data_IF_167568192698
#
_entry.id   IF_167568192698
#
_cell.length_a   1.000
_cell.length_b   1.000
_cell.length_c   1.000
_cell.angle_alpha   90.00
_cell.angle_beta   90.00
_cell.angle_gamma   90.00
#
_symmetry.space_group_name_H-M   'P 1'
#
loop_
_entity.id
_entity.type
_entity.pdbx_description
1 polymer ?
#
# COMPACT_ATOMS: atom_id res chain seq x y z
N UNK A 1 -54.93 59.88 9.53
CA UNK A 1 -55.09 59.30 8.65
C UNK A 1 -53.56 58.75 7.94
N UNK A 2 -52.81 58.03 8.20
CA UNK A 2 -52.82 56.68 8.32
C UNK A 2 -53.16 55.97 6.50
N UNK A 3 -51.93 55.78 5.81
CA UNK A 3 -51.34 54.01 5.33
C UNK A 3 -50.06 54.38 4.50
N UNK A 4 -48.95 53.71 5.45
CA UNK A 4 -48.86 52.36 6.00
C UNK A 4 -48.43 51.73 5.38
N UNK A 5 -47.38 50.91 4.78
CA UNK A 5 -46.58 49.97 4.58
C UNK A 5 -47.23 48.73 2.95
N UNK A 6 -46.02 49.31 2.07
CA UNK A 6 -44.96 47.87 1.86
C UNK A 6 -44.48 48.08 0.20
N UNK A 7 -43.09 48.89 0.35
CA UNK A 7 -42.20 48.72 -0.43
C UNK A 7 -41.58 47.00 -0.12
N UNK A 8 -41.87 45.89 -1.06
CA UNK A 8 -41.58 44.79 -1.21
C UNK A 8 -40.11 45.18 -1.58
N UNK A 9 -39.47 45.12 -0.78
CA UNK A 9 -37.88 44.64 -1.13
C UNK A 9 -37.15 43.52 -1.67
N UNK A 10 -37.02 43.13 -2.87
CA UNK A 10 -36.56 41.46 -2.78
C UNK A 10 -35.02 41.84 -2.26
N UNK A 11 -34.96 41.73 -1.65
CA UNK A 11 -33.63 41.51 -1.06
C UNK A 11 -33.23 39.98 -2.08
N UNK A 12 -32.71 40.32 -3.29
CA UNK A 12 -31.90 38.72 -3.96
C UNK A 12 -30.60 38.71 -3.19
N UNK A 13 -30.84 37.95 -2.17
CA UNK A 13 -29.70 37.33 -1.63
C UNK A 13 -29.17 36.16 -2.54
N UNK A 14 -28.40 36.37 -3.49
CA UNK A 14 -27.41 35.79 -4.15
C UNK A 14 -26.46 35.03 -3.44
N UNK A 15 -26.99 33.76 -3.08
CA UNK A 15 -26.39 33.05 -2.59
C UNK A 15 -25.08 32.58 -3.31
N UNK A 16 -24.26 33.15 -2.36
CA UNK A 16 -22.52 33.11 -3.43
C UNK A 16 -21.81 31.79 -2.45
N UNK A 17 -22.61 30.58 -3.70
CA UNK A 17 -22.39 29.36 -2.97
C UNK A 17 -21.10 29.39 -3.36
N UNK A 18 -19.67 29.97 -2.34
CA UNK A 18 -18.81 29.62 -2.65
C UNK A 18 -18.41 28.01 -2.58
N UNK A 19 -18.11 27.34 -4.13
CA UNK A 19 -17.48 26.54 -4.03
C UNK A 19 -16.38 26.02 -3.54
N UNK A 20 -16.46 25.25 -1.81
CA UNK A 20 -15.24 25.13 -1.51
C UNK A 20 -13.89 23.90 -2.23
N UNK A 21 -13.27 24.99 -2.67
CA UNK A 21 -12.44 24.59 -3.68
C UNK A 21 -11.08 24.10 -2.39
N UNK A 22 -11.00 23.03 -2.41
CA UNK A 22 -9.79 22.39 -1.58
C UNK A 22 -8.83 22.09 -2.12
N UNK A 23 -8.16 22.95 -1.73
CA UNK A 23 -6.54 23.00 -2.43
C UNK A 23 -5.59 21.59 -2.14
N UNK A 24 -5.47 20.74 -3.09
CA UNK A 24 -4.63 19.38 -3.03
C UNK A 24 -3.81 18.96 -3.43
N UNK A 25 -2.72 18.45 -2.62
CA UNK A 25 -1.56 17.94 -3.33
C UNK A 25 -2.06 16.74 -4.15
N UNK A 26 -1.38 17.11 -5.50
CA UNK A 26 -1.65 15.34 -6.41
C UNK A 26 -0.07 14.90 -6.84
N UNK A 27 0.66 13.91 -6.41
CA UNK A 27 1.50 12.88 -6.82
C UNK A 27 0.86 11.79 -7.89
N UNK A 28 2.14 12.20 -8.90
CA UNK A 28 1.69 11.03 -9.93
C UNK A 28 3.35 9.87 -9.41
N UNK A 29 3.18 8.77 -9.73
CA UNK A 29 4.51 7.90 -9.49
C UNK A 29 4.41 6.75 -10.35
N UNK A 30 5.13 6.30 -10.70
CA UNK A 30 4.81 4.66 -11.27
C UNK A 30 5.64 3.60 -10.06
N UNK A 31 4.88 3.00 -10.33
CA UNK A 31 5.18 1.81 -9.41
C UNK A 31 4.50 0.03 -10.58
N UNK A 32 6.13 -0.63 -10.32
CA UNK A 32 6.39 -1.54 -10.99
C UNK A 32 5.65 -1.35 -12.52
N UNK A 33 5.77 -0.16 -13.63
CA UNK A 33 5.63 0.31 -14.60
C UNK A 33 3.98 0.40 -14.99
N UNK A 34 3.46 1.15 -13.93
CA UNK A 34 2.33 1.46 -13.65
C UNK A 34 2.01 2.60 -13.08
N UNK A 35 1.04 3.42 -13.47
CA UNK A 35 0.94 4.72 -12.82
C UNK A 35 0.17 4.99 -11.98
N UNK A 36 0.05 5.27 -10.77
CA UNK A 36 -0.21 5.23 -9.47
C UNK A 36 -0.64 7.32 -9.00
N UNK A 37 -2.11 7.41 -8.70
CA UNK A 37 -2.12 8.95 -8.69
C UNK A 37 -2.28 8.89 -7.16
N UNK A 38 -1.73 9.61 -6.29
CA UNK A 38 -2.15 9.49 -4.48
C UNK A 38 -2.59 11.38 -5.11
N UNK A 39 -3.68 11.66 -3.97
CA UNK A 39 -4.07 12.75 -4.10
C UNK A 39 -4.34 13.04 -2.45
N UNK A 40 -3.31 14.05 -1.55
CA UNK A 40 -3.57 14.45 -0.79
C UNK A 40 -4.15 16.00 -0.51
N UNK A 41 -5.16 15.90 1.22
CA UNK A 41 -5.44 17.38 1.20
C UNK A 41 -4.80 17.11 3.12
N UNK A 42 -5.48 18.23 3.71
CA UNK A 42 -4.77 18.05 5.33
C UNK A 42 -5.90 17.11 6.15
N UNK A 43 -6.46 16.58 5.52
CA UNK A 43 -7.54 15.48 6.14
C UNK A 43 -7.14 14.12 5.62
N UNK A 44 -7.37 14.30 4.83
CA UNK A 44 -7.41 12.77 4.01
C UNK A 44 -6.43 12.43 2.41
N UNK A 45 -6.09 11.49 2.26
CA UNK A 45 -5.69 10.51 0.91
C UNK A 45 -6.40 10.49 -0.04
N UNK A 46 -6.52 9.77 -0.81
CA UNK A 46 -6.59 9.10 -1.63
C UNK A 46 -5.76 8.33 -2.62
N UNK A 47 -5.12 7.13 -2.77
CA UNK A 47 -4.30 6.17 -3.84
C UNK A 47 -5.52 5.73 -4.75
N UNK A 48 -5.27 6.15 -5.94
CA UNK A 48 -5.80 5.69 -6.95
C UNK A 48 -4.90 4.24 -7.27
N UNK A 49 -5.30 2.77 -7.24
CA UNK A 49 -4.25 2.01 -7.82
C UNK A 49 -4.01 1.82 -9.13
N UNK A 50 -3.07 1.20 -10.05
CA UNK A 50 -3.46 0.95 -11.09
C UNK A 50 -3.90 -0.59 -11.77
N UNK A 51 -5.04 -1.43 -10.88
CA UNK A 51 -6.15 -2.07 -11.03
C UNK A 51 -7.03 -1.22 -11.31
N UNK A 52 -7.52 -0.93 -12.15
CA UNK A 52 -8.87 -0.45 -12.30
C UNK A 52 -9.99 -0.55 -11.62
N UNK A 53 -11.01 0.24 -10.83
CA UNK A 53 -11.99 -0.14 -9.83
C UNK A 53 -11.34 0.22 -8.43
N UNK A 54 -10.26 -0.05 -8.31
CA UNK A 54 -9.77 -0.47 -6.88
C UNK A 54 -8.95 1.06 -6.42
N UNK A 55 -9.17 1.80 -5.37
CA UNK A 55 -8.69 2.96 -4.80
C UNK A 55 -8.53 2.64 -3.25
N UNK A 56 -7.51 3.18 -2.72
CA UNK A 56 -7.42 3.10 -0.80
C UNK A 56 -7.71 4.60 -0.56
N UNK A 57 -8.52 4.94 0.25
CA UNK A 57 -9.03 6.29 1.56
C UNK A 57 -8.46 5.66 2.38
N UNK A 58 -7.13 7.29 3.16
CA UNK A 58 -7.21 7.26 4.05
C UNK A 58 -7.64 8.76 4.82
N UNK A 59 -8.60 8.14 5.99
CA UNK A 59 -8.71 9.94 6.69
C UNK A 59 -7.94 9.92 7.68
N UNK A 60 -6.44 10.65 7.44
CA UNK A 60 -5.72 11.37 8.59
C UNK A 60 -5.81 11.01 9.85
N UNK A 61 -7.17 12.29 9.71
CA UNK A 61 -7.44 12.60 11.47
C UNK A 61 -8.08 11.77 11.83
N UNK A 62 -8.76 10.59 11.20
CA UNK A 62 -9.47 9.65 11.88
C UNK A 62 -8.61 8.41 12.34
N UNK A 63 -7.76 8.21 11.57
CA UNK A 63 -7.09 7.21 12.01
C UNK A 63 -7.52 5.90 11.23
N UNK A 64 -8.44 6.25 10.17
CA UNK A 64 -8.87 5.21 9.47
C UNK A 64 -8.49 5.16 7.86
N UNK A 65 -8.32 3.96 7.20
CA UNK A 65 -8.23 3.56 6.20
C UNK A 65 -9.27 2.23 5.35
N UNK A 66 -9.88 2.80 4.54
CA UNK A 66 -10.51 2.45 3.44
C UNK A 66 -10.64 1.99 2.15
N UNK A 67 -9.65 0.35 1.88
CA UNK A 67 -10.16 0.30 0.60
C UNK A 67 -11.30 0.09 -0.30
N UNK A 68 -11.66 0.56 -1.03
CA UNK A 68 -12.65 0.35 -1.86
C UNK A 68 -12.36 -0.22 -3.20
N UNK A 69 -13.25 -1.23 -3.82
CA UNK A 69 -13.35 -2.33 -5.10
C UNK A 69 -15.01 -1.73 -5.45
N UNK A 70 -14.67 -0.85 -6.30
CA UNK A 70 -15.55 -0.67 -7.45
C UNK A 70 -16.80 -2.01 -8.36
N UNK A 71 -15.81 -2.82 -8.48
CA UNK A 71 -16.17 -3.97 -8.94
C UNK A 71 -17.25 -4.89 -8.15
N UNK A 72 -16.66 -5.50 -6.79
CA UNK A 72 -16.84 -6.80 -6.32
C UNK A 72 -17.90 -5.44 -5.28
N UNK A 73 -18.35 -4.19 -5.75
CA UNK A 73 -19.05 -3.07 -4.43
C UNK A 73 -18.74 -3.59 -3.16
N UNK A 74 -17.39 -3.64 -3.08
CA UNK A 74 -17.05 -4.06 -1.40
C UNK A 74 -15.96 -2.47 -0.52
N UNK A 75 -16.22 -2.33 0.50
CA UNK A 75 -15.25 -1.54 1.20
C UNK A 75 -14.88 -2.12 2.45
N UNK A 76 -13.06 -2.12 2.94
CA UNK A 76 -12.46 -3.05 3.33
C UNK A 76 -12.27 -1.91 4.58
N UNK A 77 -13.00 -2.06 5.78
CA UNK A 77 -12.27 -0.69 6.73
C UNK A 77 -11.58 -1.71 7.61
N UNK A 78 -10.16 -0.43 7.99
CA UNK A 78 -9.14 -0.93 8.45
C UNK A 78 -8.88 0.01 9.85
N UNK A 79 -7.99 0.76 10.86
CA UNK A 79 -7.30 1.01 11.32
C UNK A 79 -6.12 1.41 10.78
N UNK A 80 -5.91 2.59 11.26
CA UNK A 80 -4.12 3.18 10.67
C UNK A 80 -3.66 2.30 11.22
N UNK A 81 -3.51 2.73 12.50
CA UNK A 81 -3.13 2.30 13.94
C UNK A 81 -4.08 0.77 14.19
N UNK A 82 -3.80 -0.29 13.71
CA UNK A 82 -3.96 -1.72 13.60
C UNK A 82 -4.15 -2.36 14.81
N UNK A 83 -4.34 -3.81 14.93
CA UNK A 83 -3.75 -4.63 15.78
C UNK A 83 -3.01 -5.63 14.82
N UNK A 84 -1.66 -6.40 15.02
CA UNK A 84 -1.23 -7.22 13.62
C UNK A 84 -2.62 -8.10 13.45
N UNK A 85 -2.62 -9.01 12.52
CA UNK A 85 -3.60 -10.34 12.20
C UNK A 85 -2.66 -11.47 12.90
N UNK A 86 -3.67 -12.47 13.70
CA UNK A 86 -2.71 -13.55 14.23
C UNK A 86 -2.62 -14.34 13.11
N UNK A 87 -1.52 -15.00 13.56
CA UNK A 87 -1.21 -15.81 12.82
C UNK A 87 -1.82 -17.18 12.86
N UNK A 88 -2.49 -18.00 12.32
CA UNK A 88 -3.03 -19.06 12.33
C UNK A 88 -2.58 -20.11 13.13
N UNK A 89 -2.87 -20.40 13.75
CA UNK A 89 -2.50 -21.77 15.08
C UNK A 89 -1.87 -22.95 14.76
N UNK A 90 -2.34 -23.03 13.18
CA UNK A 90 -2.22 -24.45 12.73
C UNK A 90 -1.30 -24.59 11.66
N UNK A 91 -0.09 -23.35 11.83
CA UNK A 91 0.63 -23.33 10.56
C UNK A 91 1.93 -24.15 10.92
N UNK A 92 2.54 -24.55 10.43
CA UNK A 92 3.61 -25.54 10.72
C UNK A 92 4.82 -24.63 11.41
N UNK A 93 5.08 -25.24 13.10
CA UNK A 93 6.02 -24.44 13.56
C UNK A 93 6.83 -23.61 13.03
N UNK A 94 7.18 -22.51 12.38
CA UNK A 94 7.99 -22.17 11.81
C UNK A 94 8.82 -21.42 12.97
N UNK A 95 9.01 -21.61 13.95
CA UNK A 95 10.02 -22.41 15.23
C UNK A 95 11.45 -22.46 14.75
N UNK A 96 11.49 -23.32 13.84
CA UNK A 96 13.22 -23.56 13.10
C UNK A 96 13.70 -22.38 13.07
N UNK A 97 13.85 -21.50 12.65
CA UNK A 97 14.57 -20.23 12.15
C UNK A 97 14.88 -19.24 12.96
N UNK A 98 14.18 -19.21 14.09
CA UNK A 98 14.62 -17.64 14.84
C UNK A 98 16.10 -18.12 15.34
N UNK A 99 17.01 -18.89 15.11
CA UNK A 99 18.25 -19.18 15.66
C UNK A 99 19.05 -18.46 14.54
N UNK A 100 18.64 -18.40 13.27
CA UNK A 100 19.56 -17.49 12.21
C UNK A 100 20.16 -16.06 12.63
N UNK A 101 20.97 -15.87 12.93
CA UNK A 101 21.47 -14.53 13.41
C UNK A 101 21.12 -13.17 12.65
N UNK A 102 20.80 -12.50 13.49
CA UNK A 102 19.57 -11.39 12.72
C UNK A 102 20.75 -10.17 11.43
N UNK A 103 20.17 -10.42 10.44
CA UNK A 103 21.28 -9.67 9.29
C UNK A 103 21.11 -8.46 10.01
N UNK A 104 22.55 -7.94 9.68
CA UNK A 104 22.92 -6.62 10.40
C UNK A 104 22.55 -5.78 8.77
N UNK A 105 21.68 -4.65 9.20
CA UNK A 105 21.14 -3.78 8.52
C UNK A 105 21.45 -2.62 8.60
N UNK A 106 22.30 -1.87 7.01
CA UNK A 106 23.40 -1.04 6.93
C UNK A 106 22.15 0.25 5.98
N UNK A 107 22.32 1.68 6.02
CA UNK A 107 21.79 2.68 5.42
C UNK A 107 22.79 3.33 4.74
N UNK A 108 23.36 3.22 3.68
CA UNK A 108 25.08 3.89 3.39
C UNK A 108 24.53 5.36 2.15
N UNK A 109 24.86 6.45 2.93
CA UNK A 109 25.03 7.59 1.86
C UNK A 109 25.53 7.61 0.47
N UNK A 110 25.32 7.18 -0.29
CA UNK A 110 26.11 7.61 -1.34
C UNK A 110 26.40 8.49 -2.28
N UNK A 111 25.94 9.93 -2.05
CA UNK A 111 26.00 11.17 -2.09
C UNK A 111 24.67 11.96 -3.24
N UNK A 112 25.01 12.34 -3.98
CA UNK A 112 23.51 13.03 -4.75
C UNK A 112 23.41 12.34 -5.46
N UNK A 113 22.07 12.34 -5.45
CA UNK A 113 21.68 11.48 -6.60
C UNK A 113 20.94 12.92 -8.08
N UNK A 114 20.17 12.10 -8.97
CA UNK A 114 19.78 12.65 -10.23
C UNK A 114 18.38 13.77 -9.58
N UNK A 115 17.80 14.96 -9.73
CA UNK A 115 16.60 15.41 -9.66
C UNK A 115 15.58 14.69 -10.32
N UNK A 116 14.57 14.44 -9.02
CA UNK A 116 13.07 13.66 -9.68
C UNK A 116 11.93 14.57 -9.47
N UNK A 117 11.28 14.57 -10.36
CA UNK A 117 10.08 15.75 -10.32
C UNK A 117 10.20 17.35 -10.09
N UNK A 118 11.88 17.79 -10.12
CA UNK A 118 12.09 19.38 -10.19
C UNK A 118 12.58 19.12 -8.38
N UNK A 119 12.67 17.85 -7.92
CA UNK A 119 13.64 18.08 -6.44
C UNK A 119 14.70 17.11 -6.41
N UNK A 120 15.75 18.15 -6.26
CA UNK A 120 17.10 17.31 -5.24
C UNK A 120 17.11 16.37 -4.52
N UNK A 121 18.08 15.25 -4.81
CA UNK A 121 17.63 13.82 -4.46
C UNK A 121 18.82 13.61 -4.01
N UNK A 122 19.03 12.66 -2.56
CA UNK A 122 20.56 12.48 -2.35
C UNK A 122 20.34 10.35 -2.09
N UNK A 123 20.86 9.79 -3.05
CA UNK A 123 21.23 8.64 -2.92
C UNK A 123 21.40 7.57 -1.12
N UNK A 124 20.80 6.67 -1.53
CA UNK A 124 21.01 6.42 0.16
C UNK A 124 20.68 4.06 -0.53
N UNK A 125 22.28 3.33 -0.30
CA UNK A 125 21.86 2.27 -0.55
C UNK A 125 21.21 1.45 0.96
N UNK A 126 20.22 0.57 0.53
CA UNK A 126 20.23 -0.07 1.99
C UNK A 126 20.59 -1.74 1.69
N UNK A 127 21.38 -2.13 2.52
CA UNK A 127 22.24 -2.77 2.89
C UNK A 127 22.04 -4.11 3.90
N UNK A 128 22.19 -5.65 3.26
CA UNK A 128 21.97 -6.24 4.57
C UNK A 128 23.32 -7.69 4.27
N UNK A 129 23.95 -7.72 5.26
CA UNK A 129 25.41 -8.78 6.04
C UNK A 129 26.20 -8.38 4.11
N UNK A 130 26.67 -7.04 3.74
CA UNK A 130 27.24 -6.52 3.07
C UNK A 130 26.48 -6.60 1.53
N UNK A 131 25.61 -7.13 1.23
CA UNK A 131 24.58 -7.10 -0.34
C UNK A 131 23.94 -5.78 0.22
N UNK A 132 23.79 -5.14 -1.44
CA UNK A 132 22.54 -4.54 -1.38
C UNK A 132 21.46 -4.75 -1.78
N UNK A 133 20.29 -4.66 -1.66
CA UNK A 133 19.18 -4.65 -1.59
C UNK A 133 18.62 -3.67 -2.05
N UNK A 134 18.36 -2.53 -1.94
CA UNK A 134 18.16 -1.58 -2.91
C UNK A 134 18.75 -0.13 -3.02
N UNK A 135 18.37 0.75 -4.13
CA UNK A 135 19.10 2.31 -3.79
C UNK A 135 17.65 3.20 -4.03
N UNK A 136 17.58 3.96 -2.84
CA UNK A 136 16.68 5.09 -2.44
C UNK A 136 17.33 5.88 -2.61
N UNK A 137 16.44 7.16 -3.45
CA UNK A 137 16.39 8.68 -3.32
C UNK A 137 15.59 9.16 -2.64
N UNK A 138 16.05 10.25 -1.69
CA UNK A 138 15.24 10.86 -0.78
C UNK A 138 15.27 12.29 -1.26
N UNK A 139 14.12 13.19 -0.93
CA UNK A 139 14.56 14.73 -1.01
C UNK A 139 14.00 15.40 -0.03
N UNK A 140 14.61 16.31 1.03
CA UNK A 140 14.14 17.18 1.56
C UNK A 140 13.40 18.08 1.54
N UNK A 141 13.58 18.41 0.61
CA UNK A 141 12.22 19.40 0.07
C UNK A 141 11.07 19.14 -0.61
N UNK A 142 11.00 18.22 -1.31
CA UNK A 142 9.81 17.31 -1.47
C UNK A 142 9.14 17.08 -0.45
N UNK A 143 9.81 16.98 1.18
CA UNK A 143 8.95 16.66 2.19
C UNK A 143 8.55 17.38 2.60
N UNK A 144 8.76 18.66 2.13
CA UNK A 144 8.55 20.08 2.89
C UNK A 144 6.76 20.38 2.01
N UNK A 145 6.84 19.30 0.90
CA UNK A 145 5.52 20.15 0.56
C UNK A 145 4.37 19.45 1.09
N UNK A 146 3.31 20.11 1.28
CA UNK A 146 2.04 20.47 2.16
C UNK A 146 1.67 18.73 1.88
N UNK A 147 0.59 18.67 3.44
CA UNK A 147 0.19 17.32 3.72
C UNK A 147 0.99 16.15 3.74
N UNK A 148 2.46 16.00 2.69
CA UNK A 148 3.66 14.79 2.83
C UNK A 148 3.66 13.90 3.56
N UNK A 149 3.78 14.75 4.67
CA UNK A 149 4.52 14.34 6.15
C UNK A 149 3.96 13.65 6.68
N UNK A 150 2.47 14.68 7.31
CA UNK A 150 0.92 13.37 7.61
C UNK A 150 0.89 12.21 6.81
N UNK A 151 0.83 12.28 5.44
CA UNK A 151 0.34 11.18 4.68
C UNK A 151 2.07 9.82 5.07
N UNK A 152 3.42 10.23 5.15
CA UNK A 152 4.37 9.42 5.32
C UNK A 152 4.39 8.26 6.70
N UNK A 153 3.82 9.88 7.82
CA UNK A 153 3.58 8.81 9.00
C UNK A 153 2.30 8.00 9.05
N UNK A 154 1.50 8.44 8.44
CA UNK A 154 0.33 7.41 8.41
C UNK A 154 0.50 5.92 8.11
N UNK A 155 1.03 5.86 6.45
CA UNK A 155 1.81 5.10 5.53
C UNK A 155 2.52 4.09 6.88
N UNK A 156 3.71 4.60 7.41
CA UNK A 156 4.53 4.10 8.10
C UNK A 156 4.16 3.60 9.35
N UNK A 157 2.92 4.28 10.65
CA UNK A 157 1.94 3.51 11.48
C UNK A 157 1.69 2.43 10.38
N UNK A 158 0.84 2.73 9.64
CA UNK A 158 -0.01 1.50 9.19
C UNK A 158 0.74 0.37 8.28
N UNK A 159 1.92 0.22 8.05
CA UNK A 159 2.53 -0.55 7.82
C UNK A 159 3.37 -0.96 9.41
N UNK A 160 3.70 -0.73 9.92
CA UNK A 160 4.10 -1.13 11.62
C UNK A 160 2.88 -1.62 12.24
N UNK A 161 1.97 -1.03 12.29
CA UNK A 161 1.10 -1.81 13.01
C UNK A 161 0.43 -3.02 12.09
N UNK A 162 1.07 -3.68 11.01
CA UNK A 162 0.38 -5.22 10.73
C UNK A 162 2.07 -5.78 10.38
N UNK A 163 2.90 -5.37 11.37
CA UNK A 163 4.25 -6.31 11.22
C UNK A 163 4.06 -7.78 11.70
N UNK A 164 3.58 -8.43 11.58
CA UNK A 164 3.72 -10.02 12.38
C UNK A 164 4.62 -9.98 13.17
N UNK A 165 4.82 -10.37 14.15
CA UNK A 165 6.29 -11.23 14.75
C UNK A 165 6.39 -12.55 14.82
N UNK A 166 7.82 -12.57 14.39
CA UNK A 166 7.92 -13.95 14.39
C UNK A 166 7.46 -14.57 13.03
N UNK A 167 7.41 -14.07 12.02
CA UNK A 167 6.77 -14.38 10.63
C UNK A 167 8.80 -14.43 9.73
N UNK A 168 9.09 -15.17 9.43
CA UNK A 168 10.21 -15.11 8.35
C UNK A 168 10.09 -14.53 7.11
N UNK A 169 10.59 -13.28 7.17
CA UNK A 169 11.10 -12.34 5.83
C UNK A 169 12.16 -12.50 5.59
N UNK A 170 12.39 -11.99 4.20
CA UNK A 170 12.96 -12.15 3.50
C UNK A 170 14.50 -11.03 3.96
N UNK A 171 15.44 -11.48 3.88
CA UNK A 171 16.62 -10.10 4.65
C UNK A 171 16.71 -9.38 4.05
N UNK A 172 16.20 -8.94 2.96
CA UNK A 172 16.22 -7.25 2.66
C UNK A 172 15.04 -6.86 2.99
N UNK A 173 14.09 -7.13 3.20
CA UNK A 173 12.73 -6.84 3.48
C UNK A 173 12.83 -6.43 5.17
N UNK A 174 13.69 -7.15 5.96
CA UNK A 174 13.88 -7.26 6.95
C UNK A 174 14.89 -5.92 7.25
N UNK A 175 15.67 -5.75 6.49
CA UNK A 175 16.23 -4.69 6.69
C UNK A 175 15.85 -3.46 6.02
N UNK A 176 14.75 -3.50 5.61
CA UNK A 176 13.86 -2.21 4.89
C UNK A 176 13.10 -1.51 6.43
N UNK A 177 12.67 -3.16 6.85
CA UNK A 177 11.69 -2.84 8.26
C UNK A 177 12.00 -1.91 9.31
N UNK A 178 13.80 -2.52 9.23
CA UNK A 178 14.62 -2.42 10.55
C UNK A 178 15.47 -0.86 10.27
N UNK A 179 15.29 -0.60 8.92
CA UNK A 179 16.07 0.85 9.05
C UNK A 179 15.03 2.02 8.58
N UNK A 180 13.15 1.35 8.74
CA UNK A 180 12.29 2.24 7.87
C UNK A 180 12.51 3.61 9.12
N UNK A 181 12.19 4.00 9.89
CA UNK A 181 12.23 5.06 11.07
C UNK A 181 13.32 5.98 10.57
N UNK A 182 15.12 5.49 10.66
CA UNK A 182 15.80 5.82 9.89
C UNK A 182 15.91 6.60 8.49
N UNK A 183 15.27 5.65 7.80
CA UNK A 183 15.08 6.38 6.42
C UNK A 183 13.72 7.86 6.12
N UNK A 184 13.36 7.65 6.58
CA UNK A 184 11.68 8.38 7.08
C UNK A 184 12.85 9.94 7.39
N UNK A 185 13.91 10.05 8.44
CA UNK A 185 14.31 11.07 8.65
C UNK A 185 14.74 11.79 7.18
N UNK A 186 15.30 11.14 6.20
CA UNK A 186 16.00 11.31 5.16
C UNK A 186 15.11 12.56 4.00
N UNK A 187 13.90 12.42 4.19
CA UNK A 187 12.91 12.75 3.53
C UNK A 187 12.02 12.46 3.17
N UNK A 188 11.61 12.89 1.57
CA UNK A 188 10.35 12.18 1.03
C UNK A 188 10.93 11.20 0.10
N UNK A 189 10.45 9.96 0.19
CA UNK A 189 11.56 8.92 -0.76
C UNK A 189 10.65 8.81 -2.17
N UNK A 190 11.65 9.55 -3.20
CA UNK A 190 11.32 9.90 -4.73
C UNK A 190 11.53 8.24 -5.55
N UNK A 191 12.91 7.70 -5.19
CA UNK A 191 12.96 6.67 -5.96
C UNK A 191 13.59 5.56 -5.15
N UNK A 192 13.12 4.23 -5.96
CA UNK A 192 13.70 3.01 -5.08
C UNK A 192 13.93 2.02 -6.32
N UNK A 193 15.29 1.38 -6.52
CA UNK A 193 15.57 0.47 -7.09
C UNK A 193 15.91 -0.72 -6.53
N UNK A 194 15.03 -2.20 -6.29
CA UNK A 194 15.38 -3.10 -5.90
C UNK A 194 16.79 -3.64 -7.20
N UNK A 195 17.30 -4.30 -6.07
CA UNK A 195 19.01 -5.17 -6.91
C UNK A 195 18.68 -6.35 -6.49
N UNK A 196 17.96 -7.12 -7.65
CA UNK A 196 17.62 -8.69 -7.49
C UNK A 196 18.94 -9.83 -7.88
N UNK A 197 20.36 -9.12 -7.93
CA UNK A 197 21.52 -9.76 -7.41
C UNK A 197 22.35 -10.00 -9.18
N UNK A 198 23.13 -10.99 -9.36
CA UNK A 198 23.59 -11.01 -10.39
C UNK A 198 22.87 -11.90 -11.24
N UNK A 199 21.78 -12.59 -11.51
CA UNK A 199 20.37 -12.51 -12.46
C UNK A 199 19.30 -12.07 -12.99
N UNK A 200 19.34 -10.98 -11.63
CA UNK A 200 17.43 -10.39 -11.99
C UNK A 200 17.86 -8.91 -12.34
N UNK A 201 19.28 -8.46 -12.45
CA UNK A 201 19.08 -7.11 -13.05
C UNK A 201 18.72 -6.27 -11.92
N UNK A 202 18.58 -5.22 -11.86
CA UNK A 202 17.74 -3.99 -11.50
C UNK A 202 16.33 -3.45 -11.83
N UNK A 203 15.66 -3.44 -10.61
CA UNK A 203 13.82 -3.14 -11.15
C UNK A 203 13.64 -1.99 -10.00
N UNK A 204 13.23 -0.79 -10.83
CA UNK A 204 12.06 0.27 -10.54
C UNK A 204 10.92 -0.31 -9.79
N UNK A 205 11.07 0.12 -8.61
CA UNK A 205 10.10 -0.60 -7.63
C UNK A 205 8.61 0.63 -7.77
N UNK A 206 9.58 1.92 -7.20
CA UNK A 206 8.20 3.22 -7.73
C UNK A 206 9.36 4.44 -8.31
N UNK A 207 8.97 5.35 -8.97
CA UNK A 207 9.78 6.88 -9.38
C UNK A 207 8.27 7.41 -9.27
N UNK A 208 8.52 8.98 -8.41
CA UNK A 208 7.51 10.10 -8.48
C UNK A 208 8.13 10.61 -10.35
N UNK A 209 7.01 10.97 -10.93
CA UNK A 209 7.03 11.79 -11.86
C UNK A 209 6.70 13.10 -11.72
N UNK A 210 5.68 13.56 -10.89
CA UNK A 210 4.95 15.19 -11.10
C UNK A 210 4.41 15.45 -9.62
N UNK A 211 4.63 16.18 -8.90
CA UNK A 211 4.31 16.70 -7.19
C UNK A 211 3.72 18.22 -7.79
N UNK A 212 2.13 18.50 -7.80
CA UNK A 212 1.50 18.97 -8.11
C UNK A 212 0.31 20.01 -6.38
N UNK A 213 1.02 20.94 -5.93
CA UNK A 213 0.64 21.57 -5.13
C UNK A 213 -0.96 22.32 -5.87
N UNK A 214 -1.69 22.63 -4.37
CA UNK A 214 -3.10 23.71 -5.20
C UNK A 214 -3.73 23.73 -6.40
N UNK A 215 -3.80 21.85 -6.60
CA UNK A 215 -4.66 21.19 -7.32
C UNK A 215 -6.38 21.22 -6.49
N UNK A 216 -7.18 22.04 -7.59
CA UNK A 216 -8.37 21.89 -7.03
C UNK A 216 -8.92 20.62 -7.21
N UNK A 217 -9.64 20.04 -6.50
CA UNK A 217 -10.42 18.51 -6.67
C UNK A 217 -11.43 18.53 -6.14
N UNK A 218 -12.16 17.87 -6.77
CA UNK A 218 -13.72 17.90 -6.80
C UNK A 218 -14.09 17.26 -5.29
N UNK A 219 -15.27 17.55 -4.49
CA UNK A 219 -15.65 17.64 -3.21
C UNK A 219 -15.74 15.92 -3.01
N UNK A 220 -15.66 15.16 -4.01
CA UNK A 220 -16.29 13.90 -4.05
C UNK A 220 -15.34 12.91 -3.98
N UNK A 221 -14.25 13.80 -3.80
CA UNK A 221 -13.09 12.77 -4.54
C UNK A 221 -12.02 12.47 -3.06
N UNK A 222 -12.35 12.69 -1.72
CA UNK A 222 -12.42 11.60 -0.76
C UNK A 222 -14.14 11.39 -0.16
N UNK A 223 -15.10 11.05 -1.04
CA UNK A 223 -15.78 10.75 -0.09
C UNK A 223 -16.04 8.79 -0.37
N UNK A 224 -16.88 8.17 0.79
CA UNK A 224 -16.73 6.74 0.49
C UNK A 224 -18.31 6.61 -0.04
N UNK A 225 -18.26 5.40 -1.27
CA UNK A 225 -19.67 5.53 -1.96
C UNK A 225 -20.49 4.47 -1.13
N UNK A 226 -20.81 4.83 -0.21
CA UNK A 226 -21.91 3.43 0.71
C UNK A 226 -23.03 3.01 0.67
N UNK A 227 -23.52 3.64 -0.51
CA UNK A 227 -24.99 3.30 -1.25
C UNK A 227 -24.48 1.76 -1.93
N UNK A 228 -25.31 0.56 -1.49
CA UNK A 228 -25.27 -0.55 -2.33
C UNK A 228 -23.54 -0.93 -2.03
N UNK A 229 -22.83 -0.87 -1.30
CA UNK A 229 -21.49 -0.97 -0.83
C UNK A 229 -21.52 -2.15 0.17
N UNK A 230 -21.31 -3.53 0.45
CA UNK A 230 -21.05 -4.25 1.21
C UNK A 230 -19.78 -3.55 2.24
N UNK A 231 -19.79 -3.16 3.49
CA UNK A 231 -18.59 -2.59 4.46
C UNK A 231 -18.03 -4.05 5.19
N UNK A 232 -16.92 -4.42 5.37
CA UNK A 232 -16.47 -5.12 5.96
C UNK A 232 -15.16 -4.67 6.93
N UNK A 233 -14.86 -5.46 8.02
CA UNK A 233 -13.82 -4.84 8.39
C UNK A 233 -12.40 -5.52 8.26
N UNK A 234 -11.20 -5.08 8.41
CA UNK A 234 -9.79 -5.90 8.02
C UNK A 234 -9.88 -7.49 9.01
N UNK A 235 -10.68 -7.72 9.70
CA UNK A 235 -10.78 -8.62 10.51
C UNK A 235 -11.29 -10.00 9.95
N UNK A 236 -12.46 -9.48 9.12
CA UNK A 236 -13.87 -10.40 8.34
C UNK A 236 -13.01 -10.53 6.79
N UNK A 237 -12.22 -9.57 6.52
CA UNK A 237 -11.75 -9.70 5.11
C UNK A 237 -10.07 -11.09 5.49
N UNK A 238 -9.61 -10.96 6.32
CA UNK A 238 -8.67 -12.19 6.66
C UNK A 238 -9.28 -13.13 7.41
N UNK A 239 -10.23 -13.18 7.77
CA UNK A 239 -11.13 -14.44 8.02
C UNK A 239 -11.62 -15.24 6.80
N UNK A 240 -12.37 -15.17 5.66
CA UNK A 240 -12.61 -15.16 4.45
C UNK A 240 -11.39 -15.27 3.65
N UNK A 241 -10.30 -14.68 3.99
CA UNK A 241 -9.18 -15.14 3.11
C UNK A 241 -8.48 -16.60 3.63
N UNK A 242 -8.44 -16.72 4.61
CA UNK A 242 -8.26 -17.94 5.53
C UNK A 242 -9.13 -19.21 5.34
N UNK A 243 -10.38 -18.77 5.45
CA UNK A 243 -11.31 -19.62 4.78
C UNK A 243 -11.61 -20.04 3.68
N UNK A 244 -11.13 -19.55 2.17
CA UNK A 244 -11.01 -19.62 0.77
C UNK A 244 -9.51 -20.56 0.87
N UNK A 245 -8.37 -20.13 1.67
CA UNK A 245 -7.25 -20.83 1.93
C UNK A 245 -7.53 -22.20 2.50
N UNK A 246 -8.40 -22.56 3.11
CA UNK A 246 -8.52 -23.95 3.55
C UNK A 246 -9.08 -24.27 2.60
N UNK A 247 -10.38 -24.02 1.57
CA UNK A 247 -10.83 -24.59 0.67
C UNK A 247 -10.23 -25.00 -0.07
N UNK A 248 -9.61 -24.63 -0.37
CA UNK A 248 -8.31 -24.69 -1.75
C UNK A 248 -7.48 -25.47 -1.45
N UNK A 249 -6.69 -25.50 0.08
CA UNK A 249 -6.02 -26.85 0.24
C UNK A 249 -6.30 -28.18 0.30
N UNK A 250 -7.82 -28.12 0.50
CA UNK A 250 -8.37 -29.30 0.55
C UNK A 250 -8.61 -29.94 -0.72
N UNK A 251 -9.28 -29.41 -1.57
CA UNK A 251 -9.50 -29.31 -3.09
C UNK A 251 -8.15 -30.10 -3.69
N UNK A 252 -6.64 -29.05 -3.63
CA UNK A 252 -5.53 -29.41 -3.83
C UNK A 252 -5.45 -30.98 -3.39
N UNK A 253 -5.81 -31.30 -2.38
CA UNK A 253 -5.06 -32.47 -1.17
C UNK A 253 -6.05 -33.50 -2.29
N UNK A 254 -7.17 -33.47 -2.54
CA UNK A 254 -8.53 -34.13 -2.93
C UNK A 254 -8.01 -34.60 -4.85
N UNK A 255 -7.60 -33.75 -5.51
CA UNK A 255 -6.79 -33.97 -6.51
C UNK A 255 -5.43 -34.68 -6.59
N UNK A 256 -4.58 -34.22 -5.73
CA UNK A 256 -3.34 -35.16 -5.85
C UNK A 256 -3.72 -36.71 -5.40
N UNK A 257 -4.53 -36.64 -4.11
CA UNK A 257 -4.89 -38.37 -4.31
C UNK A 257 -5.77 -39.07 -5.39
N UNK A 258 -6.85 -38.43 -6.49
CA UNK A 258 -7.23 -39.50 -7.32
C UNK A 258 -5.91 -39.24 -8.35
N UNK A 259 -5.00 -38.64 -8.61
CA UNK A 259 -3.88 -38.59 -9.04
C UNK A 259 -3.35 -39.80 -9.35
N UNK A 260 -2.72 -39.96 -8.20
CA UNK A 260 -1.82 -41.03 -7.00
C UNK A 260 -2.81 -42.35 -7.48
N UNK A 261 -4.06 -42.35 -7.20
CA UNK A 261 -4.40 -43.89 -7.44
C UNK A 261 -4.88 -44.06 -9.19
N UNK A 262 -4.94 -43.25 -9.68
CA UNK A 262 -5.07 -43.68 -11.62
C UNK A 262 -3.58 -44.33 -11.61
N UNK A 263 -2.59 -43.68 -11.17
CA UNK A 263 -1.15 -43.86 -11.69
C UNK A 263 -0.90 -45.39 -10.87
N UNK A 264 -1.30 -45.70 -9.96
CA UNK A 264 -1.50 -46.92 -9.75
C UNK A 264 -1.80 -48.06 -10.76
N UNK A 265 -2.60 -47.55 -11.37
CA UNK A 265 -3.24 -48.66 -12.16
C UNK A 265 -2.56 -48.97 -13.56
N UNK A 266 -1.86 -48.07 -14.61
CA UNK A 266 -1.28 -48.01 -15.34
C UNK A 266 -0.15 -48.59 -15.53
N UNK A 267 0.39 -48.53 -14.10
CA UNK A 267 1.53 -49.08 -13.85
C UNK A 267 1.95 -50.50 -13.62
N UNK A 268 0.64 -51.28 -13.61
CA UNK A 268 0.63 -52.29 -13.71
C UNK A 268 0.09 -53.60 -15.43
N UNK A 269 0.40 -52.43 -16.33
CA UNK A 269 0.58 -53.23 -17.76
C UNK A 269 1.45 -53.46 -18.51
N UNK A 270 2.99 -52.78 -17.95
CA UNK A 270 4.03 -52.74 -18.98
C UNK A 270 5.04 -53.60 -17.94
N UNK A 271 5.11 -54.10 -18.10
CA UNK A 271 5.92 -55.49 -18.24
C UNK A 271 6.20 -56.21 -19.30
N UNK A 272 6.83 -55.67 -20.30
CA UNK A 272 6.91 -56.49 -21.21
C UNK A 272 7.59 -57.70 -21.05
N UNK A 273 6.97 -59.06 -21.82
CA UNK A 273 7.84 -60.25 -21.47
C UNK A 273 9.01 -60.30 -22.04
N UNK A 274 10.05 -60.66 -21.01
CA UNK A 274 11.54 -61.22 -21.24
C UNK A 274 11.31 -62.31 -22.00
N UNK A 275 12.01 -62.09 -23.62
CA UNK A 275 12.51 -63.13 -24.29
C UNK A 275 13.78 -63.19 -24.12
#
# INVERSE_FOLDING_TARGET
MNDLHRRIIVGIFTACVCSVSFAATVIERNEMGKIQKIILDEYAARINSSVSNYYTLLYLDKGKAYMVNNEEKRIVEMNIIGTPPKLPQDMPSWQRRRDRPSAKAELVEKGNGPSIAGYPTINYQVKTNGQVCSENYFSKKAAQVPYLKTFIRAMSDMTHSRKIEGMPVHPCQKAHDDLEAESMTLGFPMKSVVKMGKRGGDKVRFEIFSIKTDVNVSADTFTLPRRGYDVISEQEMIAEGQAKMRQWMEESKKQRRGEDSRRGEDSRYMNPPRY
#
